data_IF_714188953664
#
_entry.id   IF_714188953664
#
_cell.length_a   1.000
_cell.length_b   1.000
_cell.length_c   1.000
_cell.angle_alpha   90.00
_cell.angle_beta   90.00
_cell.angle_gamma   90.00
#
_symmetry.space_group_name_H-M   'P 1'
#
loop_
_entity.id
_entity.type
_entity.pdbx_description
1 polymer ?
#
# COMPACT_ATOMS: atom_id res chain seq x y z
N UNK A 1 -2.45 12.68 -18.86
CA UNK A 1 -2.99 10.90 -18.32
C UNK A 1 -2.29 11.11 -17.49
N UNK A 2 -1.41 10.18 -17.90
CA UNK A 2 -0.62 9.84 -17.18
C UNK A 2 0.41 10.57 -16.59
N UNK A 3 0.89 11.52 -16.58
CA UNK A 3 1.91 12.78 -15.93
C UNK A 3 0.89 12.80 -14.53
N UNK A 4 -0.38 12.95 -14.58
CA UNK A 4 -0.91 13.27 -13.77
C UNK A 4 -1.31 12.40 -12.86
N UNK A 5 -1.12 11.15 -12.93
CA UNK A 5 -1.27 10.04 -11.73
C UNK A 5 0.20 9.68 -11.53
N UNK A 6 1.07 9.77 -12.14
CA UNK A 6 2.24 9.93 -11.99
C UNK A 6 2.44 11.13 -10.45
N UNK A 7 2.37 11.98 -10.54
CA UNK A 7 2.16 12.96 -9.84
C UNK A 7 1.64 13.16 -8.53
N UNK A 8 0.34 12.48 -8.17
CA UNK A 8 -0.13 11.69 -7.59
C UNK A 8 0.66 10.93 -6.41
N UNK A 9 1.07 10.00 -7.35
CA UNK A 9 1.86 8.80 -6.97
C UNK A 9 3.13 9.23 -5.72
N UNK A 10 3.80 10.33 -6.91
CA UNK A 10 5.12 10.77 -5.64
C UNK A 10 4.64 11.84 -4.60
N UNK A 11 3.59 12.40 -5.21
CA UNK A 11 2.94 13.27 -3.69
C UNK A 11 2.58 12.37 -2.56
N UNK A 12 1.79 11.06 -2.76
CA UNK A 12 0.97 10.37 -1.53
C UNK A 12 1.43 9.00 -1.36
N UNK A 13 2.21 8.81 -2.36
CA UNK A 13 3.10 7.04 -1.20
C UNK A 13 3.83 7.47 -0.22
N UNK A 14 5.34 8.00 -0.95
CA UNK A 14 5.94 8.79 0.85
C UNK A 14 5.39 8.99 1.67
N UNK A 15 3.98 9.91 1.89
CA UNK A 15 3.10 10.20 3.16
C UNK A 15 2.64 8.72 3.81
N UNK A 16 2.58 7.72 2.61
CA UNK A 16 1.60 6.67 2.72
C UNK A 16 2.40 5.71 3.92
N UNK A 17 3.25 5.90 2.87
CA UNK A 17 4.93 4.74 3.76
C UNK A 17 4.98 5.37 5.36
N UNK A 18 4.93 6.78 5.42
CA UNK A 18 5.46 7.49 6.58
C UNK A 18 3.93 6.82 7.76
N UNK A 19 3.02 6.82 6.94
CA UNK A 19 1.71 6.66 7.68
C UNK A 19 1.74 5.66 8.54
N UNK A 20 2.31 4.28 7.48
CA UNK A 20 2.80 2.79 7.83
C UNK A 20 3.97 2.89 8.75
N UNK A 21 4.83 3.65 8.23
CA UNK A 21 6.00 2.98 9.57
C UNK A 21 5.19 3.93 11.04
N UNK A 22 4.70 4.74 11.49
CA UNK A 22 4.05 4.83 12.48
C UNK A 22 2.94 4.22 13.27
N UNK A 23 2.07 3.35 12.08
CA UNK A 23 1.56 2.45 12.97
C UNK A 23 2.10 1.15 12.94
N UNK A 24 3.02 1.18 12.92
CA UNK A 24 4.02 -0.55 12.91
C UNK A 24 4.56 0.11 14.18
N UNK A 25 5.06 1.12 14.30
CA UNK A 25 5.38 1.74 15.40
C UNK A 25 4.90 1.33 16.92
N UNK A 26 3.09 1.80 16.60
CA UNK A 26 2.34 2.22 17.48
C UNK A 26 1.65 0.40 17.64
N UNK A 27 1.87 -0.45 16.79
CA UNK A 27 1.02 -1.61 16.77
C UNK A 27 -0.18 -1.32 16.12
N UNK A 28 -0.64 -0.64 15.26
CA UNK A 28 -2.16 0.08 14.78
C UNK A 28 -2.21 -0.53 13.60
N UNK A 29 -2.56 -1.94 13.55
CA UNK A 29 -2.71 -3.14 12.22
C UNK A 29 -3.82 -2.06 11.17
N UNK A 30 -4.95 -1.14 12.41
CA UNK A 30 -5.85 -0.92 11.36
C UNK A 30 -5.40 0.73 11.01
N UNK A 31 -4.62 1.41 11.44
CA UNK A 31 -4.31 1.91 10.46
C UNK A 31 -3.12 2.03 9.92
N UNK A 32 -2.57 0.97 9.29
CA UNK A 32 -1.21 0.19 8.87
C UNK A 32 -2.48 -0.55 7.52
N UNK A 33 -3.38 -1.38 7.92
CA UNK A 33 -4.83 -1.72 6.89
C UNK A 33 -5.18 -0.06 6.11
N UNK A 34 -5.75 0.66 6.69
CA UNK A 34 -6.39 2.15 6.13
C UNK A 34 -4.82 2.33 5.25
N UNK A 35 -4.04 2.65 5.51
CA UNK A 35 -2.74 3.23 4.62
C UNK A 35 -2.75 2.40 3.24
N UNK A 36 -2.57 1.19 3.87
CA UNK A 36 -2.64 -0.07 2.52
C UNK A 36 -3.57 0.10 1.66
N UNK A 37 -4.70 0.15 1.94
CA UNK A 37 -5.71 0.35 1.11
C UNK A 37 -5.86 1.23 -0.33
N UNK A 38 -4.82 2.57 0.84
CA UNK A 38 -4.88 3.79 -0.32
C UNK A 38 -3.96 3.63 -1.29
N UNK A 39 -3.06 2.53 -1.33
CA UNK A 39 -2.17 2.05 -2.59
C UNK A 39 -2.88 1.37 -3.56
N UNK A 40 -4.11 0.62 -3.20
CA UNK A 40 -5.07 0.58 -4.86
C UNK A 40 -5.09 1.61 -5.51
N UNK A 41 -5.40 3.26 -5.27
CA UNK A 41 -5.64 4.28 -6.18
C UNK A 41 -4.61 4.98 -6.56
N UNK A 42 -3.27 4.96 -5.62
CA UNK A 42 -2.05 5.80 -6.16
C UNK A 42 -0.86 5.07 -6.06
N UNK A 43 -0.23 3.71 -5.67
CA UNK A 43 0.20 2.82 -5.92
C UNK A 43 0.75 2.16 -7.54
N UNK A 44 2.13 2.07 -7.45
CA UNK A 44 2.15 1.54 -8.70
C UNK A 44 2.79 0.00 -8.71
N UNK A 45 3.67 -0.36 -10.08
CA UNK A 45 4.45 -1.22 -10.10
C UNK A 45 5.61 -1.80 -8.93
N UNK A 46 6.05 -0.64 -8.57
CA UNK A 46 7.17 -0.25 -7.88
C UNK A 46 6.90 -0.54 -6.43
N UNK A 47 5.78 -0.11 -5.76
CA UNK A 47 4.81 -0.56 -4.48
C UNK A 47 4.61 -2.13 -4.62
N UNK A 48 4.48 -2.93 -5.08
CA UNK A 48 4.48 -4.21 -4.95
C UNK A 48 5.25 -4.95 -4.05
N UNK A 49 6.11 -4.75 -4.05
CA UNK A 49 6.98 -5.50 -3.24
C UNK A 49 7.22 -4.95 -2.02
N UNK A 50 6.73 -3.59 -1.89
CA UNK A 50 6.83 -3.18 -0.05
C UNK A 50 5.52 -3.54 -0.05
N UNK A 51 4.60 -3.94 -0.63
CA UNK A 51 3.05 -3.76 -0.21
C UNK A 51 3.47 -5.68 0.99
N UNK A 52 4.11 -6.51 -0.34
CA UNK A 52 4.49 -7.63 -0.01
C UNK A 52 4.47 -7.98 1.31
N UNK A 53 5.72 -7.13 1.38
CA UNK A 53 6.46 -6.92 2.60
C UNK A 53 5.66 -6.83 4.17
N UNK A 54 4.44 -6.21 3.78
CA UNK A 54 4.31 -5.58 5.22
C UNK A 54 3.48 -7.15 5.70
N UNK A 55 3.86 -6.92 7.07
CA UNK A 55 3.48 -8.23 7.86
C UNK A 55 2.29 -7.34 8.82
N UNK A 56 1.36 -8.47 9.21
CA UNK A 56 0.28 -8.19 10.03
C UNK A 56 0.11 -9.80 11.17
N UNK A 57 -0.45 -9.06 12.46
CA UNK A 57 -0.19 -10.22 13.57
C UNK A 57 -1.96 -10.43 13.58
N UNK A 58 -2.68 -9.63 13.65
CA UNK A 58 -4.30 -9.87 12.83
C UNK A 58 -4.79 -10.58 12.01
N UNK A 59 -5.08 -12.03 12.37
CA UNK A 59 -5.67 -12.86 11.33
C UNK A 59 -6.65 -12.00 10.15
N UNK A 60 -7.40 -11.25 10.60
CA UNK A 60 -7.89 -10.29 10.06
C UNK A 60 -7.35 -9.46 9.34
N UNK A 61 -6.50 -9.11 9.61
CA UNK A 61 -5.55 -8.40 8.40
C UNK A 61 -4.39 -9.24 7.57
N UNK A 62 -3.86 -10.34 7.88
CA UNK A 62 -2.50 -11.04 7.68
C UNK A 62 -2.48 -11.07 6.24
N UNK A 63 -3.27 -10.73 5.02
CA UNK A 63 -2.88 -10.81 4.23
C UNK A 63 -3.67 -9.59 3.02
N UNK A 64 -3.84 -8.30 3.72
CA UNK A 64 -4.14 -7.24 3.71
C UNK A 64 -2.75 -6.73 2.08
N UNK A 65 -1.69 -6.85 2.86
CA UNK A 65 -0.68 -6.65 1.67
C UNK A 65 -0.63 -7.18 0.55
N UNK A 66 -0.57 -8.61 0.60
CA UNK A 66 -0.75 -9.51 -0.44
C UNK A 66 -1.97 -9.10 -1.81
N UNK A 67 -3.05 -8.92 -0.63
CA UNK A 67 -4.22 -8.49 -1.82
C UNK A 67 -3.99 -7.69 -2.80
N UNK A 68 -3.37 -6.19 -2.30
CA UNK A 68 -3.28 -4.97 -2.81
C UNK A 68 -2.23 -5.54 -3.63
N UNK A 69 -1.34 -6.05 -3.39
CA UNK A 69 -0.38 -6.17 -4.34
C UNK A 69 -0.89 -6.88 -5.49
N UNK A 70 -1.52 -7.70 -5.14
CA UNK A 70 -2.64 -8.37 -6.54
C UNK A 70 -3.49 -7.73 -7.19
N UNK A 71 -3.80 -6.21 -6.50
CA UNK A 71 -4.92 -6.32 -7.26
C UNK A 71 -3.84 -4.65 -8.30
N UNK A 72 -2.72 -4.40 -7.80
CA UNK A 72 -2.25 -3.48 -8.56
C UNK A 72 -1.26 -4.16 -9.77
N UNK A 73 -1.02 -5.30 -9.48
CA UNK A 73 -0.68 -6.24 -10.48
C UNK A 73 -1.23 -6.61 -11.22
N UNK A 74 -2.35 -7.01 -11.24
CA UNK A 74 -3.33 -6.92 -12.00
C UNK A 74 -4.08 -5.65 -12.88
N UNK A 75 -3.60 -4.30 -12.60
CA UNK A 75 -4.22 -3.31 -13.17
C UNK A 75 -2.69 -3.02 -14.41
N UNK A 76 -1.13 -4.04 -14.42
CA UNK A 76 -0.20 -3.59 -15.08
C UNK A 76 -0.46 -4.64 -15.87
N UNK A 77 -0.91 -5.83 -15.93
CA UNK A 77 -0.40 -7.22 -16.69
C UNK A 77 -1.68 -7.23 -17.68
N UNK A 78 -2.82 -6.30 -17.81
CA UNK A 78 -3.18 -6.31 -19.33
C UNK A 78 -3.15 -6.15 -20.18
#
# INVERSE_FOLDING_TARGET
MNTLRKDFHEAFVPILKQIISFAQSKKDEVLMCSAAVCFQAFGDKSDIEYLKSLTFTEDYYKNTGKTIAKRIEKKYTN
#
